data_IF_773979719214
#
_entry.id   IF_773979719214
#
_cell.length_a   1.000
_cell.length_b   1.000
_cell.length_c   1.000
_cell.angle_alpha   90.00
_cell.angle_beta   90.00
_cell.angle_gamma   90.00
#
_symmetry.space_group_name_H-M   'P 1'
#
loop_
_entity.id
_entity.type
_entity.pdbx_description
1 polymer ?
#
# COMPACT_ATOMS: atom_id res chain seq x y z
N UNK A 1 10.52 4.58 -13.12
CA UNK A 1 9.51 4.45 -13.12
C UNK A 1 9.09 4.43 -11.57
N UNK A 2 8.12 5.23 -10.99
CA UNK A 2 7.67 5.40 -9.73
C UNK A 2 6.82 4.21 -9.21
N UNK A 3 6.47 4.30 -8.36
CA UNK A 3 4.95 3.58 -7.89
C UNK A 3 3.70 4.33 -8.32
N UNK A 4 3.32 5.42 -8.62
CA UNK A 4 2.53 6.47 -8.58
C UNK A 4 2.24 5.92 -10.45
N UNK A 5 3.09 5.37 -10.83
CA UNK A 5 2.61 4.77 -12.19
C UNK A 5 1.57 3.66 -12.39
N UNK A 6 2.24 2.98 -11.35
CA UNK A 6 0.85 1.95 -11.32
C UNK A 6 -0.26 2.62 -10.76
N UNK A 7 -0.34 3.05 -9.67
CA UNK A 7 -1.76 3.90 -10.14
C UNK A 7 -2.51 4.18 -10.83
N UNK A 8 -1.82 5.25 -12.13
CA UNK A 8 -2.33 5.84 -13.51
C UNK A 8 -2.96 4.32 -13.97
N UNK A 9 -2.33 3.38 -13.92
CA UNK A 9 -2.83 2.44 -14.91
C UNK A 9 -4.24 1.67 -14.00
N UNK A 10 -3.95 1.50 -12.90
CA UNK A 10 -5.06 1.29 -12.04
C UNK A 10 -6.44 1.79 -12.02
N UNK A 11 -6.49 2.96 -12.13
CA UNK A 11 -7.49 4.09 -12.44
C UNK A 11 -8.03 3.94 -13.55
N UNK A 12 -7.14 3.87 -14.95
CA UNK A 12 -7.64 3.63 -16.20
C UNK A 12 -8.29 2.24 -16.09
N UNK A 13 -8.50 1.45 -15.22
CA UNK A 13 -8.86 0.11 -15.54
C UNK A 13 -9.84 -0.74 -14.92
N UNK A 14 -9.87 0.29 -13.69
CA UNK A 14 -10.52 -0.42 -12.30
C UNK A 14 -11.81 -0.07 -12.60
N UNK A 15 -12.58 0.73 -13.50
CA UNK A 15 -13.85 0.20 -13.88
C UNK A 15 -13.86 -0.50 -15.66
N UNK A 16 -13.21 -1.27 -16.02
CA UNK A 16 -13.36 -1.76 -17.22
C UNK A 16 -14.24 -2.84 -17.25
N UNK A 17 -15.15 -2.94 -18.33
CA UNK A 17 -15.88 -4.34 -18.77
C UNK A 17 -15.41 -5.78 -18.60
N UNK A 18 -13.97 -5.84 -18.59
CA UNK A 18 -13.23 -7.06 -18.21
C UNK A 18 -13.04 -7.21 -16.78
N UNK A 19 -13.40 -8.25 -16.18
CA UNK A 19 -13.06 -8.53 -14.59
C UNK A 19 -11.36 -8.55 -15.13
N UNK A 20 -10.76 -9.45 -15.63
CA UNK A 20 -9.32 -9.63 -15.91
C UNK A 20 -8.58 -8.42 -15.76
N UNK A 21 -8.92 -7.39 -16.76
CA UNK A 21 -8.32 -5.92 -16.58
C UNK A 21 -8.92 -5.37 -15.10
N UNK A 22 -10.14 -5.39 -14.50
CA UNK A 22 -10.48 -5.02 -12.86
C UNK A 22 -9.80 -5.26 -11.85
N UNK A 23 -9.36 -6.74 -12.06
CA UNK A 23 -8.53 -7.54 -11.22
C UNK A 23 -6.88 -6.87 -11.02
N UNK A 24 -6.64 -7.22 -12.24
CA UNK A 24 -5.46 -6.30 -12.43
C UNK A 24 -4.56 -4.68 -12.51
N UNK A 25 -6.19 -4.14 -12.73
CA UNK A 25 -6.15 -2.49 -11.41
C UNK A 25 -6.06 -2.60 -10.39
N UNK A 26 -6.51 -3.40 -9.70
CA UNK A 26 -6.86 -3.63 -7.85
C UNK A 26 -5.07 -3.98 -7.74
N UNK A 27 -4.66 -5.35 -7.96
CA UNK A 27 -3.09 -5.46 -7.89
C UNK A 27 -2.19 -4.37 -7.79
N UNK A 28 -2.65 -3.52 -9.02
CA UNK A 28 -1.71 -1.88 -9.27
C UNK A 28 -2.03 -1.30 -8.16
N UNK A 29 -3.04 -0.97 -7.93
CA UNK A 29 -3.80 0.16 -6.97
C UNK A 29 -2.68 -0.14 -5.55
N UNK A 30 -2.75 -1.42 -5.16
CA UNK A 30 -1.84 -2.07 -3.85
C UNK A 30 -0.28 -1.89 -4.53
N UNK A 31 0.52 -2.41 -5.37
CA UNK A 31 1.52 -2.12 -5.89
C UNK A 31 1.85 -0.79 -5.56
N UNK A 32 0.88 0.36 -6.24
CA UNK A 32 1.37 1.87 -5.64
C UNK A 32 1.64 2.31 -4.57
N UNK A 33 0.88 1.71 -4.09
CA UNK A 33 0.97 2.14 -2.57
C UNK A 33 2.04 1.41 -1.79
N UNK A 34 2.17 0.47 -1.98
CA UNK A 34 3.31 -0.79 -1.22
C UNK A 34 4.89 0.10 -1.92
N UNK A 35 4.89 0.44 -3.10
CA UNK A 35 6.09 0.22 -3.65
C UNK A 35 6.45 2.17 -3.45
N UNK A 36 5.68 2.83 -3.34
CA UNK A 36 5.64 4.37 -3.01
C UNK A 36 6.57 4.49 -1.57
N UNK A 37 5.49 3.69 -0.77
CA UNK A 37 6.23 3.74 0.77
C UNK A 37 7.24 2.95 0.75
N UNK A 38 8.13 1.91 0.03
CA UNK A 38 8.68 1.26 0.68
C UNK A 38 9.81 2.05 -0.06
N UNK A 39 9.79 2.54 -1.30
CA UNK A 39 10.44 3.33 -1.99
C UNK A 39 11.57 4.35 -0.61
N UNK A 40 10.16 5.54 -0.59
CA UNK A 40 10.63 6.53 0.56
C UNK A 40 11.14 5.95 1.73
N UNK A 41 10.90 5.18 2.37
CA UNK A 41 11.63 4.70 3.74
C UNK A 41 12.77 3.74 3.18
N UNK A 42 13.11 3.26 2.18
CA UNK A 42 14.64 2.86 1.91
C UNK A 42 15.62 4.26 1.45
N UNK A 43 14.64 4.83 0.86
CA UNK A 43 16.06 6.48 0.84
C UNK A 43 15.75 7.35 1.98
N UNK A 44 15.16 7.08 2.81
CA UNK A 44 15.73 7.28 4.64
C UNK A 44 16.18 6.59 5.60
N UNK A 45 17.02 5.37 4.63
CA UNK A 45 17.71 4.83 5.39
C UNK A 45 17.61 3.11 6.03
N UNK A 46 15.75 3.23 5.98
CA UNK A 46 15.48 1.83 6.72
C UNK A 46 15.67 0.57 5.27
N UNK A 47 16.30 -0.57 5.73
CA UNK A 47 16.41 -1.64 5.51
C UNK A 47 14.56 -2.15 5.26
N UNK A 48 14.23 -2.61 4.02
CA UNK A 48 12.76 -3.14 3.80
C UNK A 48 13.09 -4.72 2.80
N UNK A 49 12.82 -5.42 3.51
CA UNK A 49 12.70 -7.31 3.36
C UNK A 49 12.07 -7.20 2.01
N UNK A 50 12.57 -8.22 0.46
CA UNK A 50 12.19 -8.01 -0.57
C UNK A 50 10.83 -8.99 -1.01
N UNK A 51 10.85 -9.75 0.12
CA UNK A 51 9.62 -11.15 0.30
C UNK A 51 8.37 -10.66 1.12
N UNK A 52 7.45 -11.46 1.22
CA UNK A 52 6.12 -11.18 2.17
C UNK A 52 6.43 -10.32 3.04
N UNK A 53 7.77 -10.94 4.26
CA UNK A 53 8.14 -10.06 5.45
C UNK A 53 7.87 -8.55 4.72
N UNK A 54 8.26 -7.88 3.71
CA UNK A 54 8.49 -6.80 3.53
C UNK A 54 6.97 -6.41 3.61
N UNK A 55 6.10 -6.45 3.42
CA UNK A 55 4.47 -5.75 3.51
C UNK A 55 4.46 -6.22 4.91
N UNK A 56 4.65 -6.70 6.21
CA UNK A 56 4.72 -7.33 7.29
C UNK A 56 5.27 -6.03 8.00
N UNK A 57 6.70 -5.70 7.41
CA UNK A 57 7.48 -5.11 7.97
C UNK A 57 7.26 -3.21 8.19
N UNK A 58 6.58 -2.89 6.32
CA UNK A 58 6.26 -1.61 5.93
C UNK A 58 4.81 -1.59 7.23
N UNK A 59 3.75 -2.66 7.26
CA UNK A 59 2.78 -2.20 8.26
C UNK A 59 3.25 -2.03 9.47
N UNK A 60 3.86 -3.16 10.29
CA UNK A 60 4.72 -3.01 11.55
C UNK A 60 4.80 -1.32 11.80
N UNK A 61 6.00 -0.65 11.06
CA UNK A 61 6.45 0.97 10.92
C UNK A 61 5.05 1.98 10.85
N UNK A 62 4.07 1.44 9.75
CA UNK A 62 3.58 2.83 9.98
C UNK A 62 2.31 2.90 11.20
N UNK A 63 2.13 1.12 11.77
CA UNK A 63 1.30 1.21 12.57
C UNK A 63 1.63 1.45 13.76
N UNK A 64 3.28 1.46 14.29
CA UNK A 64 3.90 1.88 15.71
C UNK A 64 4.61 3.41 15.58
N UNK A 65 4.08 3.87 14.76
CA UNK A 65 4.80 5.31 14.53
C UNK A 65 4.20 6.32 15.75
N UNK A 66 3.02 6.15 16.06
CA UNK A 66 2.39 7.30 16.84
C UNK A 66 1.57 8.23 15.97
N UNK A 67 1.41 7.69 14.54
CA UNK A 67 0.82 9.23 13.37
C UNK A 67 -0.32 8.64 13.09
N UNK A 68 -1.81 8.96 13.27
CA UNK A 68 -2.93 8.71 12.90
C UNK A 68 -2.70 8.50 11.75
N UNK A 69 -2.64 9.48 10.89
CA UNK A 69 -2.36 9.28 9.38
C UNK A 69 -1.06 7.85 8.71
N UNK A 70 -0.44 7.73 9.43
CA UNK A 70 -0.01 6.67 9.44
C UNK A 70 -0.34 5.43 9.56
N UNK A 71 -1.23 5.28 10.36
CA UNK A 71 -1.59 3.94 11.09
C UNK A 71 -2.90 4.12 10.17
N UNK A 72 -3.57 5.12 9.84
CA UNK A 72 -4.85 4.88 8.81
C UNK A 72 -4.09 4.26 7.57
N UNK A 73 -3.10 4.39 6.81
CA UNK A 73 -2.03 4.42 5.71
C UNK A 73 -2.16 2.39 6.45
N UNK A 74 -1.30 2.23 7.00
CA UNK A 74 -0.98 0.76 7.67
C UNK A 74 -2.63 -0.04 7.54
N UNK A 75 -3.84 0.79 7.54
CA UNK A 75 -5.00 -0.46 7.69
C UNK A 75 -4.99 -0.43 6.42
N UNK A 76 -5.12 0.65 5.71
CA UNK A 76 -5.88 0.71 4.53
C UNK A 76 -4.58 -0.21 3.52
N UNK A 77 -3.22 -0.24 3.58
CA UNK A 77 -1.93 -1.22 3.01
C UNK A 77 -2.69 -2.68 3.24
N UNK A 78 -3.08 -3.00 4.66
CA UNK A 78 -2.97 -4.36 4.63
C UNK A 78 -4.53 -4.84 4.03
N UNK A 79 -5.22 -4.08 4.60
CA UNK A 79 -6.65 -4.44 3.82
C UNK A 79 -7.03 -4.31 1.98
N UNK A 80 -5.75 -3.62 1.46
CA UNK A 80 -5.37 -3.50 -0.05
C UNK A 80 -5.14 -4.98 -0.21
N UNK A 81 -3.92 -5.06 0.42
CA UNK A 81 -3.08 -6.67 0.07
C UNK A 81 -4.07 -8.13 0.65
N UNK A 82 -5.19 -8.02 0.96
CA UNK A 82 -5.88 -9.11 1.19
C UNK A 82 -6.77 -9.10 -0.40
N UNK A 83 -7.28 -7.56 -0.24
CA UNK A 83 -8.19 -7.78 -2.20
C UNK A 83 -7.66 -8.16 -2.89
N UNK A 84 -6.21 -7.32 -3.04
CA UNK A 84 -5.25 -7.81 -4.09
C UNK A 84 -4.86 -9.63 -4.40
N UNK A 85 -4.84 -10.29 -3.21
CA UNK A 85 -4.49 -11.97 -3.23
C UNK A 85 -5.68 -12.14 -3.38
N UNK A 86 -6.73 -12.07 -2.98
CA UNK A 86 -8.24 -12.43 -3.97
C UNK A 86 -8.31 -11.77 -5.09
N UNK A 87 -7.94 -10.97 -5.53
CA UNK A 87 -7.83 -10.52 -7.03
C UNK A 87 -7.35 -11.47 -8.05
N UNK A 88 -5.59 -11.78 -7.61
CA UNK A 88 -4.81 -12.57 -8.39
C UNK A 88 -4.91 -13.95 -8.08
N UNK A 89 -5.28 -14.84 -7.06
CA UNK A 89 -5.27 -15.94 -7.01
C UNK A 89 -6.43 -15.96 -6.71
N UNK A 90 -7.63 -15.84 -6.10
CA UNK A 90 -9.09 -16.30 -6.00
C UNK A 90 -10.12 -16.20 -7.36
N UNK A 91 -9.61 -16.90 -8.01
CA UNK A 91 -10.38 -16.57 -9.61
C UNK A 91 -12.12 -16.56 -9.51
N UNK A 92 -12.26 -17.28 -8.75
CA UNK A 92 -14.01 -17.57 -8.81
C UNK A 92 -14.71 -16.49 -7.52
N UNK A 93 -13.69 -16.00 -6.90
CA UNK A 93 -14.31 -15.00 -5.44
C UNK A 93 -14.93 -13.99 -6.21
N UNK A 94 -16.02 -13.82 -5.58
CA UNK A 94 -17.31 -12.60 -6.13
C UNK A 94 -16.81 -11.17 -5.80
N UNK A 95 -17.03 -10.38 -6.23
CA UNK A 95 -16.61 -8.77 -5.66
C UNK A 95 -15.47 -7.82 -6.09
N UNK A 96 -15.47 -8.51 -7.50
CA UNK A 96 -14.82 -7.52 -8.08
C UNK A 96 -15.34 -6.56 -9.38
N UNK A 97 -16.76 -6.66 -9.32
CA UNK A 97 -17.38 -5.63 -10.16
C UNK A 97 -16.72 -4.39 -10.24
N UNK A 98 -17.03 -3.54 -11.14
CA UNK A 98 -16.68 -2.76 -11.66
C UNK A 98 -17.11 -1.40 -10.07
N UNK A 99 -17.66 -1.73 -9.66
CA UNK A 99 -17.42 -0.37 -8.12
C UNK A 99 -16.98 -0.24 -7.65
N UNK A 100 -17.36 -1.92 -6.70
CA UNK A 100 -15.71 -2.44 -5.65
C UNK A 100 -14.57 -1.93 -6.26
N UNK A 101 -13.94 -2.39 -7.70
CA UNK A 101 -12.77 -2.31 -8.02
C UNK A 101 -12.63 -0.56 -8.02
N UNK A 102 -13.21 0.02 -8.53
CA UNK A 102 -13.23 1.59 -8.51
C UNK A 102 -12.83 2.11 -6.80
N UNK A 103 -13.56 1.36 -5.97
CA UNK A 103 -13.61 1.96 -4.81
C UNK A 103 -12.51 1.68 -4.09
N UNK A 104 -11.60 0.50 -4.51
CA UNK A 104 -10.30 0.01 -4.11
C UNK A 104 -9.09 0.71 -4.54
N UNK A 105 -9.00 1.22 -5.85
CA UNK A 105 -8.26 1.72 -6.60
C UNK A 105 -8.14 3.41 -5.94
N UNK A 106 -9.89 3.81 -5.71
CA UNK A 106 -9.89 5.33 -5.27
C UNK A 106 -9.24 4.86 -3.52
N UNK A 107 -9.30 3.73 -2.87
CA UNK A 107 -8.95 4.33 -1.49
C UNK A 107 -7.09 4.04 -1.51
N UNK A 108 -6.71 3.28 -2.74
CA UNK A 108 -5.09 3.78 -2.75
C UNK A 108 -4.84 5.12 -3.14
N UNK A 109 -5.43 5.19 -3.89
CA UNK A 109 -5.43 6.85 -4.29
C UNK A 109 -4.87 7.72 -3.37
N UNK A 110 -6.07 7.87 -2.29
CA UNK A 110 -6.39 8.45 -1.22
C UNK A 110 -4.91 8.72 0.10
N UNK A 111 -4.91 7.09 0.04
CA UNK A 111 -4.00 6.55 0.87
C UNK A 111 -2.86 6.65 0.37
N UNK A 112 -2.11 7.03 -1.25
CA UNK A 112 -1.02 7.98 -1.60
C UNK A 112 -0.84 9.39 -1.06
N UNK A 113 -2.34 10.35 -1.69
CA UNK A 113 -2.14 11.09 -0.85
C UNK A 113 -1.95 11.35 0.61
N UNK A 114 -2.53 11.02 1.31
CA UNK A 114 -2.16 10.95 2.41
C UNK A 114 -0.69 10.90 2.91
N UNK A 115 0.10 9.80 2.62
CA UNK A 115 1.43 9.20 2.52
C UNK A 115 2.17 10.52 2.13
N UNK A 116 1.78 11.00 1.11
CA UNK A 116 2.72 12.18 0.28
C UNK A 116 2.78 13.56 1.02
N UNK A 117 1.58 13.70 2.06
CA UNK A 117 1.35 14.52 2.76
C UNK A 117 2.02 14.36 4.28
N UNK A 118 2.67 13.45 4.50
CA UNK A 118 3.36 12.94 5.51
C UNK A 118 4.80 13.52 5.89
N UNK A 119 5.46 14.03 6.56
CA UNK A 119 6.55 14.87 7.04
C UNK A 119 7.31 13.55 7.42
N UNK A 120 8.25 13.14 6.31
CA UNK A 120 9.04 11.89 6.32
C UNK A 120 10.15 12.21 7.61
N UNK A 121 10.90 12.91 7.30
CA UNK A 121 12.16 13.36 9.32
C UNK A 121 11.24 12.81 10.26
N UNK A 122 9.75 13.00 10.37
CA UNK A 122 9.21 12.83 11.56
C UNK A 122 8.74 11.46 11.77
N UNK A 123 8.44 10.65 10.30
CA UNK A 123 7.78 9.74 10.55
C UNK A 123 8.90 8.62 10.72
N UNK A 124 10.27 9.28 9.90
CA UNK A 124 11.56 8.00 10.54
C UNK A 124 11.84 8.49 11.60
N UNK A 125 11.91 9.29 12.72
CA UNK A 125 12.10 9.38 14.02
C UNK A 125 11.30 8.43 14.47
N UNK A 126 10.13 8.47 14.17
CA UNK A 126 9.16 7.87 15.31
C UNK A 126 9.09 6.32 14.49
N UNK A 127 9.92 5.75 13.51
CA UNK A 127 9.93 4.75 13.12
C UNK A 127 11.21 3.94 13.78
N UNK A 128 12.38 4.87 13.59
CA UNK A 128 13.65 4.46 14.74
C UNK A 128 13.18 4.20 16.08
N UNK A 129 12.46 5.21 16.81
CA UNK A 129 11.62 5.37 18.21
C UNK A 129 11.22 3.72 18.24
N UNK A 130 10.61 3.46 17.20
CA UNK A 130 9.98 2.27 17.71
C UNK A 130 10.30 0.92 17.40
N UNK A 131 11.63 0.96 16.68
CA UNK A 131 12.66 0.18 16.11
C UNK A 131 13.56 -0.21 17.81
N UNK A 132 13.49 0.66 18.07
CA UNK A 132 14.56 1.23 19.02
C UNK A 132 14.18 -0.10 20.31
N UNK A 133 12.84 0.89 20.47
CA UNK A 133 12.20 0.07 21.41
C UNK A 133 11.64 -1.44 21.82
N UNK A 134 11.50 -2.10 20.10
CA UNK A 134 11.67 -3.43 20.48
C UNK A 134 13.06 -4.02 20.23
N UNK A 135 14.18 -3.57 20.29
CA UNK A 135 15.56 -3.98 20.45
C UNK A 135 16.03 -4.21 18.42
N UNK A 136 15.12 -3.89 17.81
CA UNK A 136 15.40 -4.24 16.23
C UNK A 136 16.36 -3.40 15.50
N UNK A 137 17.32 -3.39 14.89
CA UNK A 137 18.39 -3.22 13.96
C UNK A 137 17.84 -1.98 12.78
#
# INVERSE_FOLDING_TARGET
MEGKDFLTIALQYCGSSSEAERRTAVSRAYYALFNTIKYLLKAAGFRIQKTASGHEQLYRYLHNSGLADAQAIASKLNSLRTVRNDADYELQKAGFDAGNCTLYCKQAEKSLDTFNGLNIEQLSKDIRAYKKKIHEQ
#
